data_IF_006113763090
#
_entry.id   IF_006113763090
#
_cell.length_a   1.000
_cell.length_b   1.000
_cell.length_c   1.000
_cell.angle_alpha   90.00
_cell.angle_beta   90.00
_cell.angle_gamma   90.00
#
_symmetry.space_group_name_H-M   'P 1'
#
loop_
_entity.id
_entity.type
_entity.pdbx_description
1 polymer ?
#
# COMPACT_ATOMS: atom_id res chain seq x y z
N UNK A 1 -8.63 5.75 -20.14
CA UNK A 1 -7.91 4.78 -19.41
C UNK A 1 -8.99 5.10 -18.53
N UNK A 2 -8.93 3.74 -18.00
CA UNK A 2 -9.76 2.91 -16.88
C UNK A 2 -8.77 3.52 -15.56
N UNK A 3 -9.67 4.45 -14.95
CA UNK A 3 -8.60 4.52 -13.34
C UNK A 3 -9.09 2.79 -12.65
N UNK A 4 -8.09 2.18 -12.02
CA UNK A 4 -8.47 1.21 -11.74
C UNK A 4 -8.89 1.59 -9.31
N UNK A 5 -9.77 1.34 -9.05
CA UNK A 5 -10.14 1.81 -7.80
C UNK A 5 -10.23 0.35 -6.62
N UNK A 6 -9.77 0.46 -5.52
CA UNK A 6 -9.43 -0.26 -4.22
C UNK A 6 -10.34 0.09 -2.92
N UNK A 7 -12.16 0.11 -3.27
CA UNK A 7 -12.27 1.04 -2.27
C UNK A 7 -12.22 2.36 -2.09
N UNK A 8 -11.85 3.10 -1.38
CA UNK A 8 -11.57 4.50 -1.84
C UNK A 8 -10.51 4.87 -1.96
N UNK A 9 -9.21 3.56 -2.61
CA UNK A 9 -8.04 4.03 -3.10
C UNK A 9 -7.98 4.19 -4.77
N UNK A 10 -7.82 5.22 -5.52
CA UNK A 10 -7.46 5.04 -6.63
C UNK A 10 -6.03 4.47 -6.96
N UNK A 11 -5.94 3.80 -7.85
CA UNK A 11 -4.62 3.86 -8.17
C UNK A 11 -4.20 4.50 -9.33
N UNK A 12 -2.74 5.23 -9.11
CA UNK A 12 -2.62 6.32 -10.33
C UNK A 12 -1.30 5.95 -11.18
N UNK A 13 -0.26 5.18 -10.64
CA UNK A 13 0.49 5.08 -11.00
C UNK A 13 1.80 3.87 -10.20
N UNK A 14 2.51 2.84 -11.47
CA UNK A 14 3.93 2.48 -10.34
C UNK A 14 4.80 3.26 -10.22
N UNK A 15 4.89 3.31 -8.96
CA UNK A 15 6.30 4.31 -8.69
C UNK A 15 7.46 2.99 -8.77
N UNK A 16 7.17 1.87 -8.15
CA UNK A 16 8.90 0.70 -8.23
C UNK A 16 8.17 -0.40 -7.91
N UNK A 17 9.25 -1.83 -7.93
CA UNK A 17 8.97 -2.65 -7.91
C UNK A 17 10.40 -3.47 -7.27
N UNK A 18 10.44 -4.37 -6.08
CA UNK A 18 11.40 -4.85 -5.39
C UNK A 18 11.28 -6.60 -5.36
N UNK A 19 11.89 -7.24 -4.78
CA UNK A 19 11.86 -8.78 -4.65
C UNK A 19 10.30 -9.07 -4.48
N UNK A 20 9.45 -8.50 -3.43
CA UNK A 20 8.36 -9.07 -2.76
C UNK A 20 7.34 -8.22 -3.45
N UNK A 21 7.09 -7.13 -3.54
CA UNK A 21 5.99 -6.36 -4.07
C UNK A 21 6.28 -5.18 -5.01
N UNK A 22 5.54 -4.45 -5.44
CA UNK A 22 5.60 -2.92 -5.87
C UNK A 22 4.79 -2.21 -5.40
N UNK A 23 5.15 -1.09 -6.07
CA UNK A 23 5.03 0.44 -4.78
C UNK A 23 4.27 1.05 -6.07
N UNK A 24 3.12 1.58 -5.74
CA UNK A 24 2.11 2.10 -6.47
C UNK A 24 1.78 3.99 -5.88
N UNK A 25 1.90 5.03 -6.61
CA UNK A 25 1.11 6.11 -6.05
C UNK A 25 -0.25 5.71 -6.17
N UNK A 26 -1.07 6.04 -5.19
CA UNK A 26 -2.58 5.95 -5.32
C UNK A 26 -2.88 7.38 -4.37
N UNK A 27 -4.31 7.66 -4.97
CA UNK A 27 -5.18 8.26 -3.80
C UNK A 27 -5.94 8.02 -3.04
N UNK A 28 -6.27 8.42 -1.78
CA UNK A 28 -7.50 8.26 -1.05
C UNK A 28 -8.33 9.31 -0.98
N UNK A 29 -9.38 9.00 -1.32
CA UNK A 29 -10.87 9.84 -1.55
C UNK A 29 -11.41 9.60 -0.29
N UNK A 30 -11.00 11.29 -0.13
CA UNK A 30 -12.37 11.51 1.34
C UNK A 30 -13.64 11.70 1.05
N UNK A 31 -14.25 12.71 2.15
CA UNK A 31 -15.96 13.35 1.69
C UNK A 31 -15.59 14.34 0.52
N UNK A 32 -17.10 15.05 0.04
CA UNK A 32 -16.24 16.36 -0.77
C UNK A 32 -15.83 16.52 -1.90
N UNK A 33 -14.68 15.33 -1.99
CA UNK A 33 -13.90 15.31 -3.34
C UNK A 33 -12.75 15.50 -2.92
N UNK A 34 -12.50 15.71 -0.87
CA UNK A 34 -10.60 15.41 -0.89
C UNK A 34 -10.40 14.27 -0.88
N UNK A 35 -8.97 14.39 -1.39
CA UNK A 35 -8.00 13.05 -1.51
C UNK A 35 -6.98 13.46 -0.99
N UNK A 36 -6.09 12.44 -0.41
CA UNK A 36 -4.94 12.09 0.09
C UNK A 36 -3.69 11.64 -1.27
N UNK A 37 -2.84 11.92 -1.35
CA UNK A 37 -1.80 11.14 -2.08
C UNK A 37 -1.47 10.08 -0.65
N UNK A 38 -1.12 8.47 -1.55
CA UNK A 38 -0.95 7.50 -0.60
C UNK A 38 0.07 6.83 -1.27
N UNK A 39 0.46 6.16 -0.75
CA UNK A 39 1.58 4.61 -1.45
C UNK A 39 0.81 2.99 -0.96
N UNK A 40 0.65 2.50 -1.72
CA UNK A 40 0.18 1.31 -2.00
C UNK A 40 1.52 0.04 -1.84
N UNK A 41 1.48 -0.79 -1.46
CA UNK A 41 2.72 -1.68 -1.35
C UNK A 41 1.71 -3.26 -1.63
N UNK A 42 1.82 -3.54 -3.07
CA UNK A 42 1.11 -4.87 -3.42
C UNK A 42 1.92 -5.87 -3.48
N UNK A 43 1.87 -6.99 -2.81
CA UNK A 43 2.08 -8.31 -2.77
C UNK A 43 2.07 -8.56 -4.26
N UNK A 44 3.64 -9.31 -5.12
CA UNK A 44 2.78 -10.09 -6.01
C UNK A 44 2.24 -11.74 -5.89
N UNK A 45 1.13 -11.32 -7.04
CA UNK A 45 0.34 -12.49 -6.69
C UNK A 45 0.57 -14.28 -6.20
N UNK A 46 1.94 -14.75 -7.24
CA UNK A 46 3.04 -16.07 -7.31
C UNK A 46 3.71 -16.15 -5.56
N UNK A 47 3.63 -14.66 -4.70
CA UNK A 47 4.33 -14.43 -3.53
C UNK A 47 3.66 -14.53 -2.30
N UNK A 48 2.10 -14.57 -2.69
CA UNK A 48 0.86 -14.17 -2.13
C UNK A 48 1.04 -15.93 -1.39
N UNK A 49 0.85 -16.60 -2.08
CA UNK A 49 0.86 -18.47 -2.27
C UNK A 49 1.75 -19.24 -1.21
N UNK A 50 2.92 -18.09 -1.10
CA UNK A 50 3.94 -18.56 -0.07
C UNK A 50 3.83 -17.87 1.54
N UNK A 51 3.16 -19.00 2.33
CA UNK A 51 3.07 -18.73 4.09
C UNK A 51 4.26 -17.91 4.22
N UNK A 52 5.62 -18.09 3.89
CA UNK A 52 6.54 -17.13 4.90
C UNK A 52 6.54 -15.74 4.20
N UNK A 53 6.35 -15.51 3.15
CA UNK A 53 6.10 -14.22 2.47
C UNK A 53 4.94 -13.51 3.08
N UNK A 54 3.98 -13.84 3.00
CA UNK A 54 2.46 -13.42 3.44
C UNK A 54 3.10 -13.16 5.05
N UNK A 55 3.18 -13.81 5.91
CA UNK A 55 3.83 -13.99 7.10
C UNK A 55 5.02 -12.58 7.49
N UNK A 56 5.88 -12.34 6.46
CA UNK A 56 7.05 -10.83 6.19
C UNK A 56 6.26 -9.47 6.46
N UNK A 57 5.48 -10.18 5.02
CA UNK A 57 4.34 -8.36 5.16
C UNK A 57 3.42 -8.32 5.87
N UNK A 58 3.00 -9.33 6.25
CA UNK A 58 1.98 -8.78 7.69
C UNK A 58 2.99 -8.35 9.06
N UNK A 59 3.92 -8.98 9.33
CA UNK A 59 4.73 -8.71 10.15
C UNK A 59 5.03 -7.10 10.06
N UNK A 60 5.66 -6.60 8.88
CA UNK A 60 6.07 -5.15 8.17
C UNK A 60 4.87 -4.54 9.02
N UNK A 61 3.90 -4.64 8.23
CA UNK A 61 2.49 -4.02 8.33
C UNK A 61 2.39 -3.67 9.94
N UNK A 62 2.21 -4.53 10.91
CA UNK A 62 2.04 -4.69 12.15
C UNK A 62 3.00 -3.75 13.44
N UNK A 63 4.27 -4.01 12.94
CA UNK A 63 5.08 -3.08 13.23
C UNK A 63 5.32 -1.76 12.81
N UNK A 64 4.72 -1.32 11.74
CA UNK A 64 4.83 -0.46 11.23
C UNK A 64 3.51 0.57 11.86
N UNK A 65 2.58 -0.28 11.71
CA UNK A 65 1.16 0.44 11.71
C UNK A 65 1.45 1.10 13.32
N UNK A 66 1.90 0.59 14.55
CA UNK A 66 2.08 0.61 15.60
C UNK A 66 3.32 2.02 16.21
N UNK A 67 3.98 2.51 15.16
CA UNK A 67 4.78 3.80 14.98
C UNK A 67 3.78 5.08 14.50
N UNK A 68 3.96 5.55 15.36
CA UNK A 68 3.70 6.99 15.14
C UNK A 68 4.80 8.59 15.45
N UNK A 69 5.35 8.65 14.45
CA UNK A 69 6.41 9.51 14.94
C UNK A 69 6.72 10.53 12.99
N UNK A 70 7.16 11.31 13.22
CA UNK A 70 7.19 12.48 12.16
C UNK A 70 8.46 11.86 11.06
N UNK A 71 9.06 11.35 11.44
CA UNK A 71 10.53 10.94 10.50
C UNK A 71 9.89 9.41 10.22
N UNK A 72 8.72 8.65 10.98
CA UNK A 72 8.40 7.50 10.35
C UNK A 72 6.91 7.28 8.91
N UNK A 73 7.25 6.77 7.83
CA UNK A 73 6.12 6.87 7.48
C UNK A 73 4.52 6.24 8.20
N UNK A 74 3.82 6.48 8.17
CA UNK A 74 2.50 5.97 9.10
C UNK A 74 1.95 5.54 8.00
N UNK A 75 1.51 4.11 8.33
CA UNK A 75 0.91 2.86 7.77
C UNK A 75 -0.78 3.11 8.38
N UNK A 76 -1.37 2.95 7.45
CA UNK A 76 -3.18 3.43 7.54
C UNK A 76 -3.83 2.33 7.57
N UNK A 77 -3.87 1.60 7.09
CA UNK A 77 -4.62 0.36 6.54
C UNK A 77 -3.41 -0.83 6.25
#
# INVERSE_FOLDING_TARGET
>A
MSSTFYGRYELLRKIAAGGMAEIYLARHWGEGGFFRDVVIKRLFTNLAEHPTTLRMFQTEARLLAHLSHPNIPQVFD
#
